data_IF_820207914650
#
_entry.id   IF_820207914650
#
_cell.length_a   1.000
_cell.length_b   1.000
_cell.length_c   1.000
_cell.angle_alpha   90.00
_cell.angle_beta   90.00
_cell.angle_gamma   90.00
#
_symmetry.space_group_name_H-M   'P 1'
#
loop_
_entity.id
_entity.type
_entity.pdbx_description
1 polymer ?
#
# COMPACT_ATOMS: atom_id res chain seq x y z
N UNK A 1 -69.97 -11.78 -27.08
CA UNK A 1 -69.10 -10.95 -25.53
C UNK A 1 -68.59 -12.52 -25.19
N UNK A 2 -67.26 -12.81 -25.34
CA UNK A 2 -66.02 -12.60 -25.04
C UNK A 2 -65.84 -14.06 -24.44
N UNK A 3 -65.45 -14.88 -25.33
CA UNK A 3 -64.55 -16.36 -25.09
C UNK A 3 -63.66 -15.76 -24.37
N UNK A 4 -62.96 -16.78 -23.28
CA UNK A 4 -62.18 -16.68 -22.05
C UNK A 4 -61.15 -17.47 -22.95
N UNK A 5 -59.81 -17.27 -22.99
CA UNK A 5 -58.86 -17.21 -23.19
C UNK A 5 -57.86 -17.06 -22.35
N UNK A 6 -57.36 -18.19 -21.24
CA UNK A 6 -56.65 -18.17 -19.85
C UNK A 6 -55.50 -18.53 -20.88
N UNK A 7 -54.03 -17.35 -20.72
CA UNK A 7 -53.05 -17.12 -20.93
C UNK A 7 -52.32 -18.14 -19.83
N UNK A 8 -51.17 -19.01 -19.79
CA UNK A 8 -50.97 -19.54 -19.03
C UNK A 8 -49.52 -18.58 -18.14
N UNK A 9 -49.64 -18.78 -16.88
CA UNK A 9 -48.84 -17.65 -16.37
C UNK A 9 -47.09 -18.40 -16.98
N UNK A 10 -46.47 -16.84 -17.76
CA UNK A 10 -45.02 -16.88 -17.66
C UNK A 10 -44.29 -17.69 -17.04
N UNK A 11 -43.42 -19.03 -17.27
CA UNK A 11 -43.15 -19.53 -16.40
C UNK A 11 -41.34 -19.15 -16.37
N UNK A 12 -41.15 -18.40 -15.40
CA UNK A 12 -39.87 -17.87 -14.76
C UNK A 12 -39.03 -18.88 -14.31
N UNK A 13 -38.62 -20.00 -15.40
CA UNK A 13 -37.53 -21.04 -14.63
C UNK A 13 -36.01 -20.65 -14.80
N UNK A 14 -35.86 -19.74 -13.73
CA UNK A 14 -34.11 -19.20 -13.81
C UNK A 14 -33.60 -20.11 -14.29
N UNK A 15 -33.35 -20.66 -15.41
CA UNK A 15 -32.10 -21.84 -15.92
C UNK A 15 -30.76 -21.52 -14.74
N UNK A 16 -30.17 -21.85 -13.28
CA UNK A 16 -29.15 -22.11 -13.01
C UNK A 16 -28.24 -22.80 -13.66
N UNK A 17 -27.15 -22.41 -14.27
CA UNK A 17 -26.62 -23.53 -14.19
C UNK A 17 -25.52 -23.41 -13.04
N UNK A 18 -26.08 -24.73 -12.62
CA UNK A 18 -25.18 -25.30 -10.77
C UNK A 18 -23.94 -24.75 -11.02
N UNK A 19 -22.94 -24.87 -12.39
CA UNK A 19 -21.73 -25.18 -12.75
C UNK A 19 -21.31 -23.45 -12.18
N UNK A 20 -22.07 -22.38 -12.48
CA UNK A 20 -21.04 -20.83 -12.65
C UNK A 20 -21.58 -20.82 -11.11
N UNK A 21 -22.69 -21.01 -10.45
CA UNK A 21 -22.89 -20.88 -8.78
C UNK A 21 -22.23 -21.51 -7.66
N UNK A 22 -21.09 -22.87 -8.38
CA UNK A 22 -19.91 -23.26 -7.95
C UNK A 22 -18.62 -22.38 -7.47
N UNK A 23 -18.74 -21.75 -8.60
CA UNK A 23 -17.26 -20.79 -8.92
C UNK A 23 -17.43 -19.22 -7.72
N UNK A 24 -18.51 -19.15 -8.24
CA UNK A 24 -18.68 -17.65 -7.78
C UNK A 24 -19.06 -17.06 -6.25
N UNK A 25 -19.34 -16.23 -5.82
CA UNK A 25 -20.13 -15.88 -4.94
C UNK A 25 -20.73 -15.23 -4.31
N UNK A 26 -21.16 -14.15 -5.25
CA UNK A 26 -22.28 -13.18 -5.61
C UNK A 26 -23.60 -13.98 -6.41
N UNK A 27 -24.61 -14.20 -5.83
CA UNK A 27 -26.08 -14.45 -6.55
C UNK A 27 -26.54 -13.70 -7.88
N UNK A 28 -26.11 -12.06 -8.09
CA UNK A 28 -26.52 -11.50 -8.92
C UNK A 28 -25.65 -11.49 -10.04
N UNK A 29 -24.58 -11.64 -9.94
CA UNK A 29 -23.42 -11.83 -10.85
C UNK A 29 -23.96 -13.29 -11.89
N UNK A 30 -23.64 -14.40 -10.81
CA UNK A 30 -24.29 -15.25 -11.47
C UNK A 30 -25.47 -15.06 -12.65
N UNK A 31 -26.32 -14.67 -12.05
CA UNK A 31 -27.93 -14.55 -12.85
C UNK A 31 -27.36 -14.43 -13.55
N UNK A 32 -26.77 -13.34 -14.03
CA UNK A 32 -26.12 -12.85 -15.68
C UNK A 32 -25.44 -13.81 -16.41
N UNK A 33 -24.35 -14.44 -15.73
CA UNK A 33 -23.49 -15.21 -16.65
C UNK A 33 -24.02 -16.27 -16.67
N UNK A 34 -25.44 -16.96 -15.86
CA UNK A 34 -26.12 -17.94 -16.65
C UNK A 34 -26.97 -17.83 -17.73
N UNK A 35 -27.33 -16.19 -17.99
CA UNK A 35 -28.36 -16.07 -19.07
C UNK A 35 -27.32 -15.53 -20.76
N UNK A 36 -25.85 -15.39 -20.07
CA UNK A 36 -25.10 -15.58 -21.39
C UNK A 36 -24.58 -17.13 -21.89
N UNK A 37 -24.19 -17.70 -20.63
CA UNK A 37 -24.10 -19.21 -20.81
C UNK A 37 -24.97 -19.88 -21.26
N UNK A 38 -26.64 -19.85 -21.11
CA UNK A 38 -27.91 -20.37 -21.97
C UNK A 38 -27.87 -19.82 -23.47
N UNK A 39 -27.49 -18.46 -23.99
CA UNK A 39 -27.34 -17.95 -24.73
C UNK A 39 -25.91 -18.37 -25.86
N UNK A 40 -25.20 -18.75 -25.29
CA UNK A 40 -23.91 -19.40 -26.15
C UNK A 40 -24.19 -21.31 -26.29
N UNK A 41 -24.77 -21.71 -25.65
CA UNK A 41 -25.42 -23.24 -25.39
C UNK A 41 -24.17 -23.99 -25.93
N UNK A 42 -25.08 -23.54 -27.80
CA UNK A 42 -24.94 -24.19 -28.64
C UNK A 42 -23.33 -23.66 -29.19
N UNK A 43 -22.68 -23.10 -29.54
CA UNK A 43 -21.70 -22.59 -30.08
C UNK A 43 -20.33 -23.33 -29.67
N UNK A 44 -19.26 -23.07 -30.58
CA UNK A 44 -17.98 -24.24 -30.72
C UNK A 44 -17.02 -23.56 -30.79
N UNK A 45 -16.64 -22.11 -31.46
CA UNK A 45 -15.89 -21.35 -31.20
C UNK A 45 -16.69 -20.11 -30.69
N UNK A 46 -15.89 -19.29 -29.69
CA UNK A 46 -16.17 -18.13 -28.81
C UNK A 46 -14.72 -17.33 -29.15
N UNK A 47 -15.13 -16.42 -29.41
CA UNK A 47 -14.01 -15.22 -28.93
C UNK A 47 -14.06 -14.15 -28.31
N UNK A 48 -13.64 -13.97 -26.82
CA UNK A 48 -13.67 -12.77 -26.25
C UNK A 48 -12.73 -11.67 -26.65
N UNK A 49 -13.04 -10.03 -26.06
CA UNK A 49 -12.35 -9.30 -25.42
C UNK A 49 -12.26 -9.02 -24.03
N UNK A 50 -11.14 -8.78 -23.74
CA UNK A 50 -11.24 -9.07 -21.89
C UNK A 50 -10.29 -8.34 -21.50
N UNK A 51 -10.93 -7.54 -20.69
CA UNK A 51 -10.08 -6.06 -19.84
C UNK A 51 -10.36 -6.14 -17.86
N UNK A 52 -10.04 -5.40 -17.31
CA UNK A 52 -9.77 -5.27 -15.69
C UNK A 52 -9.13 -3.83 -15.57
N UNK A 53 -9.81 -2.79 -14.81
CA UNK A 53 -9.50 -1.45 -14.59
C UNK A 53 -9.31 -1.62 -13.24
N UNK A 54 -8.54 -0.81 -12.64
CA UNK A 54 -7.76 -0.86 -11.14
C UNK A 54 -7.65 0.91 -10.68
N UNK A 55 -8.85 1.50 -9.98
CA UNK A 55 -8.57 2.31 -8.83
C UNK A 55 -7.81 2.56 -7.69
N UNK A 56 -6.84 3.20 -7.64
CA UNK A 56 -5.83 3.30 -6.16
C UNK A 56 -6.00 4.55 -6.22
N UNK A 57 -6.34 5.67 -5.99
CA UNK A 57 -6.26 6.55 -5.05
C UNK A 57 -5.90 6.89 -3.56
N UNK A 58 -5.21 7.09 -3.13
CA UNK A 58 -5.06 7.59 -1.77
C UNK A 58 -6.28 8.41 -1.08
N UNK A 59 -7.07 9.23 -1.90
CA UNK A 59 -7.91 9.75 -1.48
C UNK A 59 -9.57 9.53 -0.96
N UNK A 60 -9.39 8.22 -2.47
CA UNK A 60 -11.23 7.23 -2.37
C UNK A 60 -10.78 5.29 -1.80
N UNK A 61 -11.87 4.72 -1.60
CA UNK A 61 -11.80 3.83 -1.30
C UNK A 61 -11.05 3.18 -2.62
N UNK A 62 -10.73 2.17 -2.44
CA UNK A 62 -9.45 1.01 -3.89
C UNK A 62 -10.96 0.75 -4.22
N UNK A 63 -11.04 0.78 -5.74
CA UNK A 63 -12.11 -0.26 -6.60
C UNK A 63 -11.55 -0.60 -7.86
N UNK A 64 -11.85 -1.53 -8.85
CA UNK A 64 -11.63 -2.38 -9.55
C UNK A 64 -12.93 -3.22 -10.06
N UNK A 65 -12.74 -2.89 -11.56
CA UNK A 65 -13.94 -3.68 -12.60
C UNK A 65 -13.58 -4.48 -13.63
N UNK A 66 -13.96 -5.32 -13.98
CA UNK A 66 -13.82 -6.27 -14.90
C UNK A 66 -15.16 -6.35 -16.30
N UNK A 67 -14.45 -6.38 -17.41
CA UNK A 67 -15.34 -6.71 -18.67
C UNK A 67 -14.79 -7.31 -19.20
N UNK A 68 -16.16 -8.14 -20.25
CA UNK A 68 -15.60 -9.09 -21.53
C UNK A 68 -16.79 -8.62 -22.47
N UNK A 69 -16.43 -8.91 -23.67
CA UNK A 69 -17.54 -9.23 -24.71
C UNK A 69 -17.03 -10.24 -25.50
N UNK A 70 -18.19 -10.71 -25.91
CA UNK A 70 -17.47 -11.85 -27.47
C UNK A 70 -18.55 -11.00 -28.57
N UNK A 71 -17.65 -11.62 -29.76
CA UNK A 71 -17.88 -10.43 -30.62
C UNK A 71 -17.80 -11.38 -32.28
N UNK A 72 -17.97 -12.93 -31.62
CA UNK A 72 -17.97 -14.13 -33.10
C UNK A 72 -18.99 -14.18 -33.52
N UNK A 73 -20.21 -13.88 -32.69
CA UNK A 73 -21.75 -14.53 -32.75
C UNK A 73 -22.37 -13.51 -33.09
N UNK A 74 -22.54 -12.64 -34.58
CA UNK A 74 -23.51 -11.88 -34.98
C UNK A 74 -24.63 -12.03 -35.22
N UNK A 75 -25.31 -12.97 -34.82
CA UNK A 75 -26.95 -13.70 -35.13
C UNK A 75 -27.57 -12.92 -33.12
N UNK A 76 -26.40 -12.52 -32.35
CA UNK A 76 -26.96 -12.02 -31.26
C UNK A 76 -26.58 -10.84 -30.81
N UNK A 77 -27.20 -10.19 -29.91
CA UNK A 77 -27.24 -8.52 -29.91
C UNK A 77 -25.66 -8.59 -28.76
N UNK A 78 -24.75 -7.69 -29.48
CA UNK A 78 -23.47 -7.56 -28.54
C UNK A 78 -23.54 -6.92 -27.73
N UNK A 79 -25.06 -5.92 -27.10
CA UNK A 79 -25.11 -5.67 -25.67
C UNK A 79 -25.51 -6.80 -24.49
N UNK A 80 -26.19 -8.21 -25.00
CA UNK A 80 -26.48 -9.43 -24.44
C UNK A 80 -25.50 -10.13 -23.78
N UNK A 81 -24.71 -10.12 -25.14
CA UNK A 81 -22.94 -10.90 -25.31
C UNK A 81 -21.55 -10.06 -24.30
N UNK A 82 -22.16 -9.32 -23.32
CA UNK A 82 -21.21 -8.99 -22.50
C UNK A 82 -21.57 -8.91 -20.80
N UNK A 83 -20.50 -8.72 -20.56
CA UNK A 83 -20.49 -8.82 -18.57
C UNK A 83 -19.73 -7.72 -18.45
N UNK A 84 -20.05 -6.96 -16.70
CA UNK A 84 -19.33 -6.37 -16.21
C UNK A 84 -19.72 -6.09 -14.97
N UNK A 85 -18.47 -6.61 -14.25
CA UNK A 85 -19.06 -6.32 -12.80
C UNK A 85 -17.35 -6.14 -11.90
N UNK A 86 -18.19 -5.28 -10.61
CA UNK A 86 -17.04 -4.99 -9.53
C UNK A 86 -16.20 -6.23 -8.97
N UNK A 87 -14.85 -5.97 -9.01
CA UNK A 87 -13.93 -6.94 -8.03
C UNK A 87 -13.60 -6.91 -7.19
N UNK A 88 -14.17 -7.63 -6.07
CA UNK A 88 -13.98 -7.09 -4.69
C UNK A 88 -12.46 -7.93 -4.27
N UNK A 89 -12.25 -7.18 -2.44
CA UNK A 89 -11.21 -7.33 -2.20
C UNK A 89 -9.55 -7.13 -2.75
N UNK A 90 -8.35 -7.04 -2.40
CA UNK A 90 -7.25 -6.68 -2.63
C UNK A 90 -6.96 -6.11 -4.09
N UNK A 91 -7.53 -4.99 -4.47
CA UNK A 91 -7.39 -3.99 -5.31
C UNK A 91 -5.91 -4.16 -5.90
N UNK A 92 -6.43 -4.62 -7.29
CA UNK A 92 -5.46 -4.38 -8.70
C UNK A 92 -5.42 -4.71 -9.90
N UNK A 93 -4.54 -3.77 -10.67
CA UNK A 93 -5.32 -4.27 -11.90
C UNK A 93 -5.24 -5.63 -12.63
N UNK A 94 -4.60 -6.90 -12.68
CA UNK A 94 -4.24 -8.36 -12.33
C UNK A 94 -5.60 -9.19 -11.69
N UNK A 95 -5.93 -8.54 -10.90
CA UNK A 95 -7.23 -9.40 -9.91
C UNK A 95 -8.32 -9.29 -11.11
N UNK A 96 -8.32 -7.89 -11.24
CA UNK A 96 -9.75 -7.77 -12.32
C UNK A 96 -9.66 -8.38 -13.67
N UNK A 97 -8.24 -8.67 -14.45
CA UNK A 97 -7.88 -8.98 -15.59
C UNK A 97 -8.05 -10.84 -15.11
N UNK A 98 -7.32 -11.03 -14.32
CA UNK A 98 -8.27 -12.57 -13.98
C UNK A 98 -9.23 -13.11 -14.22
N UNK A 99 -10.50 -12.57 -13.08
CA UNK A 99 -11.53 -12.51 -12.78
C UNK A 99 -12.51 -12.10 -14.13
N UNK A 100 -12.05 -11.84 -14.98
CA UNK A 100 -12.06 -11.53 -16.28
C UNK A 100 -12.26 -12.26 -17.57
N UNK A 101 -11.01 -12.71 -17.37
CA UNK A 101 -10.52 -14.42 -17.61
C UNK A 101 -11.03 -15.78 -17.36
N UNK A 102 -11.85 -15.80 -15.93
CA UNK A 102 -12.10 -16.91 -14.90
C UNK A 102 -13.23 -16.60 -15.60
N UNK A 103 -14.23 -15.56 -15.54
CA UNK A 103 -16.29 -15.43 -15.80
C UNK A 103 -15.77 -15.60 -17.15
N UNK A 104 -15.31 -15.28 -18.41
CA UNK A 104 -15.50 -15.18 -19.52
C UNK A 104 -15.37 -17.07 -20.04
N UNK A 105 -14.31 -17.82 -19.32
CA UNK A 105 -13.97 -19.44 -19.76
C UNK A 105 -15.36 -20.06 -19.27
N UNK A 106 -15.90 -19.54 -18.11
CA UNK A 106 -17.07 -20.06 -16.98
C UNK A 106 -18.22 -20.00 -17.78
N UNK A 107 -18.47 -19.04 -18.65
CA UNK A 107 -19.79 -18.95 -19.50
C UNK A 107 -19.62 -19.84 -20.71
N UNK A 108 -18.60 -20.39 -21.14
CA UNK A 108 -18.36 -21.34 -22.19
C UNK A 108 -19.02 -23.08 -22.63
N UNK A 109 -20.13 -23.25 -23.28
CA UNK A 109 -20.37 -24.55 -23.14
C UNK A 109 -19.04 -25.52 -23.34
N UNK A 110 -19.36 -27.11 -22.93
CA UNK A 110 -18.21 -28.05 -23.01
C UNK A 110 -17.93 -28.49 -24.67
N UNK A 111 -16.23 -28.76 -24.42
CA UNK A 111 -15.65 -28.81 -25.61
C UNK A 111 -15.63 -27.63 -26.50
N UNK A 112 -15.99 -26.60 -26.39
CA UNK A 112 -15.72 -25.83 -26.91
C UNK A 112 -14.29 -24.57 -27.54
N UNK A 113 -13.91 -24.22 -28.13
CA UNK A 113 -12.05 -23.59 -29.10
C UNK A 113 -12.63 -22.02 -28.64
N UNK A 114 -11.81 -21.72 -27.37
CA UNK A 114 -11.77 -20.50 -27.11
C UNK A 114 -10.73 -19.31 -27.23
N UNK A 115 -10.58 -18.25 -28.20
CA UNK A 115 -9.70 -17.25 -28.07
C UNK A 115 -10.27 -16.43 -27.57
N UNK A 116 -8.94 -16.12 -26.27
CA UNK A 116 -9.44 -14.41 -25.56
C UNK A 116 -8.02 -13.23 -25.65
N UNK A 117 -8.41 -12.09 -26.52
CA UNK A 117 -7.78 -11.16 -26.80
C UNK A 117 -7.93 -10.35 -25.72
N UNK A 118 -6.33 -10.00 -25.00
CA UNK A 118 -6.28 -8.97 -24.31
C UNK A 118 -4.94 -8.31 -24.23
N UNK A 119 -5.32 -7.04 -23.68
CA UNK A 119 -3.88 -6.10 -24.09
C UNK A 119 -3.03 -6.43 -22.41
N UNK A 120 -3.44 -7.30 -21.04
CA UNK A 120 -2.89 -7.80 -20.64
C UNK A 120 -1.22 -9.02 -20.61
N UNK A 121 -0.41 -8.61 -20.62
CA UNK A 121 0.89 -9.52 -21.12
C UNK A 121 0.97 -10.14 -19.65
N UNK A 122 1.12 -9.67 -18.55
CA UNK A 122 1.06 -10.12 -17.21
C UNK A 122 -0.38 -11.54 -17.17
N UNK A 123 -0.97 -11.52 -17.48
CA UNK A 123 -2.44 -12.73 -17.79
C UNK A 123 -1.66 -13.83 -18.85
N UNK A 124 -0.83 -13.52 -19.91
CA UNK A 124 -0.71 -14.34 -20.77
C UNK A 124 0.31 -15.16 -20.45
N UNK A 125 1.91 -14.58 -19.62
CA UNK A 125 2.41 -15.19 -19.04
C UNK A 125 2.36 -15.72 -17.90
N UNK A 126 1.25 -15.39 -16.93
CA UNK A 126 1.30 -16.21 -16.16
C UNK A 126 0.16 -17.21 -16.48
N UNK A 127 -0.56 -17.49 -17.25
CA UNK A 127 -1.37 -18.48 -18.33
C UNK A 127 -0.26 -19.62 -18.22
N UNK A 128 0.30 -19.12 -19.31
CA UNK A 128 1.17 -20.05 -19.51
C UNK A 128 2.15 -20.45 -18.45
N UNK A 129 2.56 -19.84 -17.48
CA UNK A 129 3.48 -20.29 -16.25
C UNK A 129 2.89 -21.31 -15.49
N UNK A 130 1.43 -21.33 -15.27
CA UNK A 130 0.88 -21.95 -14.66
C UNK A 130 0.43 -23.32 -15.04
N UNK A 131 0.09 -23.08 -16.17
CA UNK A 131 -0.39 -24.43 -17.19
C UNK A 131 0.61 -25.63 -17.33
N UNK A 132 1.80 -25.08 -16.57
CA UNK A 132 2.84 -26.96 -16.25
C UNK A 132 2.51 -26.99 -15.03
N UNK A 133 1.18 -27.26 -14.45
CA UNK A 133 1.19 -27.93 -13.63
C UNK A 133 2.30 -27.46 -12.38
N UNK A 134 2.59 -26.71 -11.68
CA UNK A 134 3.17 -26.64 -10.78
C UNK A 134 2.96 -26.79 -9.29
N UNK A 135 3.99 -27.60 -8.55
CA UNK A 135 4.12 -27.80 -6.90
C UNK A 135 3.05 -26.52 -6.19
N UNK A 136 2.42 -26.94 -5.44
CA UNK A 136 1.55 -26.30 -4.43
C UNK A 136 2.37 -25.07 -3.56
N UNK A 137 3.66 -25.52 -2.87
CA UNK A 137 4.36 -24.37 -3.15
C UNK A 137 4.30 -23.33 -3.67
N UNK A 138 4.86 -23.21 -4.97
CA UNK A 138 5.06 -22.29 -6.04
C UNK A 138 3.48 -21.68 -6.44
N UNK A 139 2.55 -22.50 -6.45
CA UNK A 139 1.28 -22.16 -7.12
C UNK A 139 0.93 -21.11 -5.99
N UNK A 140 0.54 -21.18 -4.46
CA UNK A 140 0.77 -20.84 -3.12
C UNK A 140 1.43 -19.45 -3.12
N UNK A 141 2.40 -19.20 -3.45
CA UNK A 141 3.37 -17.81 -4.09
C UNK A 141 2.71 -16.81 -5.17
N UNK A 142 1.88 -17.29 -6.02
CA UNK A 142 1.79 -16.94 -7.08
C UNK A 142 0.55 -15.85 -6.64
N UNK A 143 0.14 -14.53 -6.70
CA UNK A 143 -1.20 -13.62 -6.80
C UNK A 143 -2.07 -14.34 -7.40
N UNK A 144 -3.25 -14.27 -6.81
CA UNK A 144 -4.28 -14.62 -7.16
C UNK A 144 -4.42 -16.02 -7.58
N UNK A 145 -3.81 -16.88 -6.63
CA UNK A 145 -4.07 -18.20 -6.97
C UNK A 145 -4.95 -19.34 -6.93
N UNK A 146 -5.88 -18.38 -6.51
CA UNK A 146 -7.13 -19.24 -6.25
C UNK A 146 -8.37 -19.25 -7.60
N UNK A 147 -7.95 -17.31 -8.52
CA UNK A 147 -8.48 -17.50 -9.47
C UNK A 147 -8.00 -18.47 -10.72
N UNK A 148 -6.99 -18.47 -10.34
CA UNK A 148 -6.06 -19.17 -11.51
C UNK A 148 -6.20 -20.65 -11.72
N UNK A 149 -6.42 -20.86 -10.16
CA UNK A 149 -6.97 -22.75 -9.62
C UNK A 149 -8.40 -22.87 -10.23
N UNK A 150 -8.81 -22.06 -10.03
CA UNK A 150 -10.31 -21.68 -10.59
C UNK A 150 -10.54 -21.67 -12.61
N UNK A 151 -9.31 -20.95 -13.09
CA UNK A 151 -9.46 -21.33 -14.39
C UNK A 151 -8.77 -22.25 -15.10
N UNK A 152 -8.15 -23.15 -14.40
CA UNK A 152 -7.74 -24.11 -15.07
C UNK A 152 -8.88 -25.54 -15.02
N UNK A 153 -9.65 -25.61 -12.96
CA UNK A 153 -10.71 -26.18 -12.93
C UNK A 153 -11.34 -26.35 -14.12
N UNK A 154 -12.27 -24.76 -14.20
CA UNK A 154 -13.02 -24.80 -15.26
C UNK A 154 -12.65 -25.16 -16.43
N UNK A 155 -11.26 -25.08 -17.41
CA UNK A 155 -10.78 -25.79 -18.34
C UNK A 155 -11.14 -26.95 -18.53
N UNK A 156 -11.19 -27.71 -17.72
CA UNK A 156 -10.45 -29.04 -17.48
C UNK A 156 -11.66 -29.51 -17.14
N UNK A 157 -12.31 -28.92 -16.47
CA UNK A 157 -13.84 -29.52 -16.51
C UNK A 157 -14.84 -29.35 -17.55
N UNK A 158 -15.00 -28.62 -18.53
CA UNK A 158 -15.70 -28.27 -19.45
C UNK A 158 -14.79 -28.55 -21.02
N UNK A 159 -13.06 -29.11 -20.58
CA UNK A 159 -13.09 -29.58 -21.98
C UNK A 159 -12.55 -28.69 -22.70
N UNK A 160 -12.52 -27.38 -22.66
CA UNK A 160 -11.79 -26.33 -23.61
C UNK A 160 -10.58 -26.07 -23.96
N UNK A 161 -10.30 -25.74 -24.89
CA UNK A 161 -9.13 -25.53 -26.04
C UNK A 161 -9.37 -23.77 -25.86
N UNK A 162 -8.42 -23.20 -25.09
CA UNK A 162 -8.02 -21.84 -25.12
C UNK A 162 -6.85 -21.34 -25.39
N UNK A 163 -6.73 -20.57 -26.03
CA UNK A 163 -5.99 -19.61 -26.84
C UNK A 163 -5.84 -18.01 -26.27
N UNK A 164 -4.66 -17.48 -25.36
CA UNK A 164 -4.78 -16.59 -25.20
C UNK A 164 -3.97 -15.28 -26.65
N UNK A 165 -4.40 -14.63 -26.78
CA UNK A 165 -4.04 -13.28 -28.00
C UNK A 165 -3.66 -12.06 -27.54
N UNK A 166 -2.07 -11.54 -27.66
CA UNK A 166 -2.04 -10.31 -27.20
C UNK A 166 -2.35 -9.53 -28.09
N UNK A 167 -2.96 -8.27 -27.57
CA UNK A 167 -3.71 -7.12 -28.47
C UNK A 167 -3.13 -6.23 -28.01
N UNK A 168 -2.14 -5.52 -28.69
CA UNK A 168 -1.19 -3.99 -28.50
C UNK A 168 -2.73 -2.89 -27.79
N UNK A 169 -2.16 -2.70 -26.59
CA UNK A 169 -2.58 -1.47 -25.67
C UNK A 169 -2.44 0.07 -26.57
N UNK A 170 -4.17 0.23 -26.96
CA UNK A 170 -3.92 2.01 -27.77
C UNK A 170 -3.66 1.80 -29.12
N UNK A 171 -4.25 0.86 -29.77
CA UNK A 171 -4.02 0.63 -31.24
C UNK A 171 -5.08 0.36 -31.79
N UNK A 172 -6.15 1.83 -31.67
CA UNK A 172 -7.67 1.99 -32.24
C UNK A 172 -8.16 0.14 -32.44
N UNK A 173 -8.05 -0.76 -31.13
CA UNK A 173 -9.36 -1.64 -31.56
C UNK A 173 -10.09 -1.89 -30.72
N UNK A 174 -11.53 -1.34 -31.45
CA UNK A 174 -12.51 -0.95 -31.37
C UNK A 174 -13.10 -1.98 -30.33
N UNK A 175 -12.88 -3.28 -30.51
CA UNK A 175 -13.44 -4.12 -29.23
C UNK A 175 -12.96 -4.25 -28.12
N UNK A 176 -11.32 -3.70 -27.88
CA UNK A 176 -10.28 -3.43 -26.89
C UNK A 176 -10.39 -2.24 -25.73
N UNK A 177 -11.04 -1.61 -26.83
CA UNK A 177 -11.29 0.11 -26.38
C UNK A 177 -12.37 0.12 -25.60
N UNK A 178 -13.60 -0.74 -26.33
CA UNK A 178 -14.95 -1.06 -25.80
C UNK A 178 -14.43 -1.30 -24.58
N UNK A 179 -13.72 -2.62 -24.32
CA UNK A 179 -13.51 -3.24 -22.91
C UNK A 179 -12.74 -2.29 -21.90
N UNK A 180 -12.47 -1.65 -22.22
CA UNK A 180 -11.52 -0.39 -21.19
C UNK A 180 -12.65 0.08 -20.62
N UNK A 181 -13.21 1.18 -21.38
CA UNK A 181 -14.68 1.96 -21.14
C UNK A 181 -15.29 1.06 -20.27
N UNK A 182 -15.54 -0.23 -20.49
CA UNK A 182 -16.55 -0.93 -19.77
C UNK A 182 -16.09 -0.95 -18.86
N UNK A 183 -14.69 -1.60 -18.75
CA UNK A 183 -14.17 -2.28 -17.31
C UNK A 183 -14.31 -0.98 -16.00
N UNK A 184 -13.63 0.05 -16.27
CA UNK A 184 -14.41 1.70 -15.51
C UNK A 184 -15.57 2.06 -15.20
N UNK A 185 -16.44 1.71 -16.11
CA UNK A 185 -17.88 1.42 -15.50
C UNK A 185 -18.28 0.57 -14.89
N UNK A 186 -17.82 -0.93 -14.51
CA UNK A 186 -17.58 -2.00 -13.93
C UNK A 186 -17.61 -1.68 -12.38
N UNK A 187 -16.75 -0.64 -12.32
CA UNK A 187 -16.26 -0.59 -10.75
C UNK A 187 -17.26 0.27 -10.07
N UNK A 188 -18.36 0.82 -10.55
CA UNK A 188 -19.43 1.81 -10.19
C UNK A 188 -20.27 0.72 -9.84
N UNK A 189 -20.43 -0.82 -10.35
CA UNK A 189 -21.35 -2.10 -10.06
C UNK A 189 -22.01 -2.09 -8.91
N UNK A 190 -23.51 -2.30 -8.27
CA UNK A 190 -23.63 -3.01 -7.04
C UNK A 190 -23.13 -4.46 -7.05
N UNK A 191 -23.44 -5.19 -8.25
CA UNK A 191 -22.68 -7.03 -8.16
C UNK A 191 -21.17 -6.56 -8.28
N UNK A 192 -20.88 -7.89 -7.28
CA UNK A 192 -19.82 -8.33 -7.30
C UNK A 192 -18.95 -9.56 -7.75
N UNK A 193 -18.00 -9.95 -7.97
CA UNK A 193 -17.54 -11.34 -8.57
C UNK A 193 -15.82 -11.45 -7.48
N UNK A 194 -16.31 -12.95 -7.06
CA UNK A 194 -14.84 -12.98 -6.58
C UNK A 194 -15.11 -14.78 -6.33
N UNK A 195 -14.23 -15.06 -6.15
CA UNK A 195 -13.72 -16.90 -6.38
C UNK A 195 -14.38 -17.64 -4.96
N UNK A 196 -15.04 -18.69 -5.28
CA UNK A 196 -15.47 -19.49 -3.75
C UNK A 196 -14.57 -20.40 -3.68
N UNK A 197 -13.56 -20.67 -2.62
CA UNK A 197 -12.53 -21.26 -2.15
C UNK A 197 -12.99 -22.97 -2.02
N UNK A 198 -13.93 -22.95 -1.77
CA UNK A 198 -14.61 -24.39 -1.69
C UNK A 198 -14.39 -25.04 -2.94
N UNK A 199 -14.68 -24.16 -4.13
CA UNK A 199 -14.80 -24.83 -5.76
C UNK A 199 -13.40 -24.89 -5.96
N UNK A 200 -12.11 -25.21 -5.41
CA UNK A 200 -10.98 -25.04 -5.98
C UNK A 200 -10.45 -26.08 -5.46
N UNK A 201 -11.29 -27.11 -4.47
CA UNK A 201 -10.65 -28.55 -4.49
C UNK A 201 -9.41 -28.30 -3.50
N UNK A 202 -8.84 -27.19 -2.92
CA UNK A 202 -7.73 -26.76 -2.26
C UNK A 202 -7.50 -27.60 -0.82
N UNK A 203 -6.53 -28.26 -0.71
CA UNK A 203 -5.91 -29.30 0.54
C UNK A 203 -5.84 -27.99 1.63
N UNK A 204 -5.99 -26.79 1.85
CA UNK A 204 -6.18 -26.07 2.87
C UNK A 204 -5.65 -24.38 1.77
N UNK A 205 -6.85 -23.38 2.16
CA UNK A 205 -6.47 -21.54 1.96
C UNK A 205 -6.29 -21.29 3.06
N UNK A 206 -6.04 -20.05 3.41
CA UNK A 206 -5.61 -18.70 4.45
C UNK A 206 -7.04 -18.02 4.42
N UNK A 207 -7.94 -17.48 5.62
CA UNK A 207 -8.94 -16.49 5.76
C UNK A 207 -8.64 -15.85 6.83
N UNK A 208 -9.16 -14.64 6.46
CA UNK A 208 -8.50 -13.46 7.80
C UNK A 208 -10.03 -13.57 8.14
N UNK A 209 -10.30 -13.26 9.74
CA UNK A 209 -11.45 -12.91 10.00
C UNK A 209 -12.01 -11.66 10.29
N UNK A 210 -12.32 -10.67 9.76
CA UNK A 210 -12.30 -9.38 9.89
C UNK A 210 -13.04 -9.03 10.98
N UNK A 211 -13.02 -8.10 11.94
CA UNK A 211 -14.24 -7.41 12.59
C UNK A 211 -14.65 -7.11 12.04
N UNK A 212 -16.41 -7.36 12.63
CA UNK A 212 -17.77 -7.32 12.05
C UNK A 212 -17.63 -5.85 11.38
N UNK A 213 -17.19 -4.93 12.61
CA UNK A 213 -16.86 -3.28 11.54
C UNK A 213 -16.34 -2.88 10.68
N UNK A 214 -15.25 -3.96 10.01
CA UNK A 214 -14.91 -3.82 8.80
C UNK A 214 -15.38 -4.59 7.57
N UNK A 215 -16.32 -5.64 8.23
CA UNK A 215 -16.91 -6.23 7.14
C UNK A 215 -18.40 -6.23 7.04
N UNK A 216 -18.96 -4.84 6.73
CA UNK A 216 -19.72 -4.06 6.71
C UNK A 216 -20.94 -5.31 5.98
N UNK A 217 -20.25 -5.65 4.66
CA UNK A 217 -21.21 -6.28 3.51
C UNK A 217 -21.31 -8.23 3.97
N UNK A 218 -21.46 -8.10 4.87
CA UNK A 218 -20.94 -9.64 5.75
C UNK A 218 -20.66 -10.36 4.80
N UNK A 219 -19.91 -10.55 3.67
CA UNK A 219 -18.93 -11.49 3.06
C UNK A 219 -18.32 -12.45 3.65
N UNK A 220 -18.58 -13.49 3.21
CA UNK A 220 -17.41 -14.70 3.93
C UNK A 220 -16.15 -13.99 3.64
N UNK A 221 -15.48 -14.65 5.05
CA UNK A 221 -13.97 -14.25 5.88
C UNK A 221 -13.22 -13.91 4.71
N UNK A 222 -12.26 -12.99 5.00
CA UNK A 222 -11.62 -12.30 3.61
C UNK A 222 -10.51 -13.26 3.23
N UNK A 223 -10.36 -14.47 2.05
CA UNK A 223 -9.35 -14.98 1.69
C UNK A 223 -8.61 -15.07 1.18
N UNK A 224 -7.28 -14.63 1.84
CA UNK A 224 -5.93 -14.54 1.61
C UNK A 224 -5.41 -15.40 -0.06
N UNK A 225 -5.86 -14.86 -1.19
CA UNK A 225 -4.95 -15.08 -2.04
C UNK A 225 -3.86 -14.57 -2.43
N UNK A 226 -2.46 -14.39 -1.63
CA UNK A 226 -1.48 -14.04 -1.67
C UNK A 226 -0.44 -14.88 -1.75
N UNK A 227 0.55 -14.62 -1.22
CA UNK A 227 1.92 -15.11 -1.29
C UNK A 227 1.53 -14.70 0.86
N UNK A 228 1.21 -16.06 1.66
CA UNK A 228 0.41 -16.01 3.15
C UNK A 228 1.47 -15.45 3.71
N UNK A 229 3.06 -15.27 3.66
CA UNK A 229 4.40 -14.43 4.21
C UNK A 229 4.27 -13.31 4.27
N UNK A 230 3.92 -12.60 2.62
CA UNK A 230 4.07 -11.29 3.01
C UNK A 230 2.69 -10.70 3.79
N UNK A 231 1.54 -11.41 3.24
CA UNK A 231 0.46 -11.19 4.17
C UNK A 231 0.51 -11.07 5.50
N UNK A 232 1.05 -11.89 6.13
CA UNK A 232 0.70 -11.89 7.57
C UNK A 232 2.18 -11.13 8.12
N UNK A 233 3.11 -10.93 7.78
CA UNK A 233 4.27 -9.58 8.00
C UNK A 233 3.84 -8.34 7.63
N UNK A 234 2.81 -7.89 6.54
CA UNK A 234 2.15 -6.66 6.40
C UNK A 234 1.04 -6.56 7.47
N UNK A 235 0.16 -7.52 7.72
CA UNK A 235 -0.64 -7.63 8.74
C UNK A 235 -0.04 -7.39 9.87
N UNK A 236 0.95 -8.03 10.85
CA UNK A 236 2.13 -7.65 11.84
C UNK A 236 1.99 -6.51 11.98
N UNK A 237 3.27 -6.26 11.18
CA UNK A 237 3.70 -4.80 10.57
C UNK A 237 2.78 -3.78 10.87
N UNK A 238 1.21 -3.26 10.52
CA UNK A 238 0.16 -3.05 11.05
C UNK A 238 -0.33 -3.05 12.00
N UNK A 239 0.00 -3.97 12.54
CA UNK A 239 -0.74 -4.15 14.27
C UNK A 239 0.41 -3.53 14.98
N UNK A 240 1.48 -3.52 15.07
CA UNK A 240 2.90 -3.26 15.55
C UNK A 240 3.16 -1.76 15.55
N UNK A 241 2.88 -0.93 14.24
CA UNK A 241 2.75 -0.17 13.81
C UNK A 241 1.92 1.34 14.86
N UNK A 242 0.55 0.06 14.19
CA UNK A 242 -1.07 0.74 15.33
C UNK A 242 -0.25 0.71 17.32
N UNK A 243 -0.33 -0.32 17.38
CA UNK A 243 0.06 -0.30 18.52
C UNK A 243 1.11 0.59 19.32
N UNK A 244 2.18 0.55 18.55
CA UNK A 244 3.19 1.85 18.78
C UNK A 244 2.46 2.77 19.04
N UNK A 245 1.96 3.76 17.97
CA UNK A 245 1.22 4.78 18.29
C UNK A 245 0.49 5.21 18.96
N UNK A 246 -0.22 4.09 19.01
CA UNK A 246 -1.17 3.85 20.57
C UNK A 246 -1.02 4.28 21.78
N UNK A 247 0.55 4.18 22.19
CA UNK A 247 1.23 4.50 23.31
C UNK A 247 0.78 5.93 23.59
N UNK A 248 1.03 6.37 25.01
CA UNK A 248 0.55 7.33 25.27
C UNK A 248 1.59 8.76 25.78
N UNK A 249 2.35 8.04 25.35
CA UNK A 249 3.81 9.17 25.57
C UNK A 249 4.05 9.44 23.96
N UNK A 250 3.44 9.34 22.91
CA UNK A 250 4.01 9.60 22.14
C UNK A 250 2.84 10.29 21.24
N UNK A 251 1.83 11.04 21.65
CA UNK A 251 0.88 11.20 21.04
C UNK A 251 0.69 12.71 20.55
N UNK A 252 2.22 13.07 20.13
CA UNK A 252 2.50 14.26 19.77
C UNK A 252 2.91 13.49 17.97
N UNK A 253 3.89 12.21 18.06
CA UNK A 253 4.31 11.47 17.04
C UNK A 253 2.90 10.87 16.17
N UNK A 254 2.50 10.37 17.15
CA UNK A 254 0.87 9.95 16.40
C UNK A 254 0.07 10.99 15.83
N UNK A 255 -0.10 12.04 16.38
CA UNK A 255 -0.76 13.72 15.72
C UNK A 255 0.21 13.87 14.09
N UNK A 256 1.39 13.75 14.41
CA UNK A 256 2.08 14.07 13.17
C UNK A 256 2.12 12.96 12.24
N UNK A 257 1.79 11.85 12.38
CA UNK A 257 1.86 10.52 11.77
C UNK A 257 0.60 10.80 10.97
N UNK A 258 -0.90 11.32 11.29
CA UNK A 258 -2.19 11.78 10.83
C UNK A 258 -2.19 12.88 10.05
N UNK A 259 -1.38 13.69 10.40
CA UNK A 259 -0.99 15.00 9.92
C UNK A 259 -0.16 14.73 8.74
N UNK A 260 0.46 13.61 8.08
CA UNK A 260 1.14 13.36 7.07
C UNK A 260 2.50 14.32 7.21
N UNK A 261 3.26 14.18 8.50
CA UNK A 261 4.16 15.16 9.01
C UNK A 261 5.62 14.44 8.56
N UNK A 262 5.69 12.79 8.96
CA UNK A 262 6.83 11.78 9.08
C UNK A 262 6.67 11.24 7.39
N UNK A 263 7.86 11.34 7.08
CA UNK A 263 8.38 10.17 5.97
C UNK A 263 8.50 8.08 6.80
N UNK A 264 7.56 7.84 6.47
CA UNK A 264 7.53 6.63 7.58
C UNK A 264 8.58 5.68 6.69
N UNK A 265 8.77 5.97 5.16
CA UNK A 265 9.66 4.72 4.42
C UNK A 265 11.13 5.39 4.93
N UNK A 266 11.20 6.79 5.05
CA UNK A 266 12.57 6.99 5.27
C UNK A 266 12.93 6.70 6.67
N UNK A 267 11.99 6.74 7.49
CA UNK A 267 11.99 6.71 8.94
C UNK A 267 12.54 5.28 9.25
N UNK A 268 11.64 4.40 8.44
CA UNK A 268 12.24 2.64 8.78
C UNK A 268 13.77 2.63 7.92
N UNK A 269 14.22 3.21 7.22
CA UNK A 269 15.21 2.84 6.62
C UNK A 269 16.43 3.44 7.48
N UNK A 270 16.06 4.31 8.21
CA UNK A 270 16.90 5.35 9.47
C UNK A 270 16.89 4.34 10.45
N UNK A 271 15.91 3.73 10.88
CA UNK A 271 16.11 2.62 12.21
C UNK A 271 17.06 1.70 11.96
N UNK A 272 16.95 1.28 10.28
CA UNK A 272 17.64 -0.09 10.16
C UNK A 272 19.08 0.27 9.64
N UNK A 273 19.41 1.74 9.70
CA UNK A 273 21.01 1.85 9.26
C UNK A 273 21.39 2.15 10.39
N UNK A 274 23.11 1.59 10.03
CA UNK A 274 23.56 1.58 10.68
C UNK A 274 24.63 2.95 10.90
N UNK A 275 24.86 4.34 11.37
CA UNK A 275 25.77 5.18 11.54
C UNK A 275 26.73 5.42 11.84
N UNK A 276 27.32 4.28 13.24
CA UNK A 276 28.18 4.43 14.05
C UNK A 276 29.22 3.78 13.19
N UNK A 277 29.49 2.73 12.24
CA UNK A 277 30.65 1.66 12.06
C UNK A 277 29.76 0.67 10.89
N UNK A 278 30.82 0.55 10.24
CA UNK A 278 30.44 -0.47 9.19
C UNK A 278 30.29 -1.95 9.60
N UNK A 279 30.32 -2.19 11.14
CA UNK A 279 30.17 -3.22 11.20
C UNK A 279 28.95 -4.13 11.25
N UNK A 280 28.27 -5.29 11.51
CA UNK A 280 26.72 -5.58 11.13
C UNK A 280 26.13 -5.59 13.01
N UNK A 281 27.21 -5.65 14.01
CA UNK A 281 26.84 -5.56 15.31
C UNK A 281 28.40 -4.66 16.22
N UNK A 282 28.19 -3.79 17.24
CA UNK A 282 28.76 -3.44 17.78
C UNK A 282 28.80 -2.96 19.20
N UNK A 283 29.43 -3.04 20.11
CA UNK A 283 29.17 -2.16 21.37
C UNK A 283 28.71 -0.98 21.20
N UNK A 284 28.90 0.09 20.36
CA UNK A 284 28.93 1.03 20.22
C UNK A 284 27.53 1.41 19.13
N UNK A 285 26.96 0.55 18.17
CA UNK A 285 25.84 0.54 17.78
C UNK A 285 24.75 0.24 18.91
N UNK A 286 25.01 -0.99 19.76
CA UNK A 286 23.93 -1.01 20.44
C UNK A 286 23.42 0.17 21.88
N UNK A 287 24.63 0.83 22.12
CA UNK A 287 24.20 1.87 22.81
C UNK A 287 23.53 3.14 22.39
N UNK A 288 23.82 3.46 20.66
CA UNK A 288 23.23 4.07 19.68
C UNK A 288 21.66 3.76 19.61
N UNK A 289 21.32 2.07 19.09
CA UNK A 289 20.38 1.70 19.43
C UNK A 289 19.33 1.66 20.64
N UNK A 290 19.93 1.95 21.66
CA UNK A 290 19.09 1.90 23.32
C UNK A 290 18.90 3.35 23.18
N UNK A 291 19.93 4.40 22.93
CA UNK A 291 19.28 5.64 22.69
C UNK A 291 17.77 6.01 21.67
N UNK A 292 18.47 5.54 20.82
CA UNK A 292 17.46 6.12 19.81
C UNK A 292 15.87 5.84 19.84
N UNK A 293 16.04 4.06 20.68
CA UNK A 293 14.91 3.77 20.85
C UNK A 293 14.28 4.51 22.22
N UNK A 294 15.24 4.95 22.88
CA UNK A 294 14.77 5.68 24.47
C UNK A 294 14.10 7.15 23.75
N UNK A 295 14.90 7.94 22.72
CA UNK A 295 14.50 9.16 22.22
C UNK A 295 13.15 9.18 21.60
N UNK A 296 13.20 8.10 20.46
CA UNK A 296 11.78 8.05 19.78
C UNK A 296 10.93 7.58 20.86
N UNK A 297 10.84 7.18 21.98
CA UNK A 297 9.69 7.21 22.91
C UNK A 297 9.65 7.93 23.94
N UNK A 298 10.27 9.36 23.94
CA UNK A 298 10.10 9.54 24.90
C UNK A 298 10.88 9.34 26.63
N UNK A 299 11.50 8.50 26.33
CA UNK A 299 12.14 7.86 27.41
C UNK A 299 13.87 8.38 27.62
N UNK A 300 14.29 9.37 27.30
CA UNK A 300 15.17 10.04 27.64
C UNK A 300 15.32 9.92 29.17
N UNK A 301 16.42 10.28 30.02
CA UNK A 301 15.97 10.44 31.26
C UNK A 301 16.68 11.98 31.31
N UNK A 302 15.54 12.03 31.61
CA UNK A 302 14.88 13.93 31.95
C UNK A 302 14.40 13.58 33.19
N UNK A 303 14.83 15.15 33.74
CA UNK A 303 14.47 15.09 35.72
C UNK A 303 12.80 14.25 35.80
N UNK A 304 11.95 14.67 35.30
CA UNK A 304 10.52 14.06 35.25
C UNK A 304 10.21 12.26 35.78
N UNK A 305 11.36 12.11 34.66
CA UNK A 305 11.77 10.32 35.05
C UNK A 305 12.63 9.94 36.22
N UNK A 306 13.68 10.47 35.92
CA UNK A 306 14.89 10.54 36.97
C UNK A 306 14.42 10.65 38.06
N UNK A 307 13.79 11.65 38.20
CA UNK A 307 13.09 11.99 39.94
C UNK A 307 11.45 10.73 40.46
N UNK A 308 11.70 10.23 39.13
CA UNK A 308 10.49 8.93 39.25
C UNK A 308 10.66 8.27 40.18
N UNK A 309 11.86 7.92 39.35
CA UNK A 309 12.38 6.36 39.38
C UNK A 309 13.14 6.19 40.75
N UNK A 310 14.28 7.50 41.28
CA UNK A 310 14.79 7.87 42.35
C UNK A 310 14.74 9.10 42.97
N UNK A 311 13.57 9.23 43.66
CA UNK A 311 13.22 10.36 44.40
C UNK A 311 14.16 10.61 45.18
N UNK A 312 14.84 9.96 46.10
CA UNK A 312 15.49 10.43 47.40
C UNK A 312 16.85 11.29 46.71
N UNK A 313 17.39 10.87 45.27
CA UNK A 313 18.80 11.15 44.50
C UNK A 313 17.76 12.64 44.05
N UNK A 314 16.41 13.08 43.76
CA UNK A 314 16.40 14.36 42.53
C UNK A 314 15.07 15.05 43.71
N UNK A 315 15.08 15.21 44.85
CA UNK A 315 13.98 15.45 45.48
C UNK A 315 13.90 17.21 45.55
N UNK A 316 15.01 17.15 45.31
CA UNK A 316 15.27 19.12 45.16
C UNK A 316 15.05 19.36 43.79
N UNK A 317 14.97 18.83 42.68
CA UNK A 317 15.06 18.97 40.87
C UNK A 317 14.21 19.24 40.06
N UNK A 318 13.01 19.95 40.49
CA UNK A 318 11.74 19.58 39.13
C UNK A 318 11.67 20.28 38.80
N UNK A 319 13.07 21.39 37.92
CA UNK A 319 13.63 22.01 37.03
C UNK A 319 14.23 21.87 36.11
N UNK A 320 14.02 21.92 35.08
CA UNK A 320 15.26 21.71 33.89
C UNK A 320 16.90 22.40 34.49
N UNK A 321 17.77 21.83 34.12
CA UNK A 321 19.37 22.14 34.68
C UNK A 321 19.60 23.24 33.64
N UNK A 322 18.88 23.20 32.16
CA UNK A 322 19.43 24.28 31.56
C UNK A 322 18.95 25.90 31.84
N UNK A 323 17.23 25.89 32.06
CA UNK A 323 16.65 27.02 31.64
C UNK A 323 16.37 27.50 33.42
N UNK A 324 16.31 26.36 34.70
CA UNK A 324 15.79 26.55 35.70
C UNK A 324 14.19 27.28 36.21
N UNK A 325 13.40 27.35 34.52
CA UNK A 325 12.37 27.98 34.44
C UNK A 325 11.33 27.15 34.75
N UNK A 326 11.46 25.72 33.82
CA UNK A 326 9.93 25.06 33.68
C UNK A 326 10.60 23.12 34.00
N UNK A 327 9.51 22.39 34.71
CA UNK A 327 10.20 21.46 34.25
C UNK A 327 10.62 20.56 33.40
N UNK A 328 11.83 19.51 33.66
CA UNK A 328 12.25 18.93 32.31
C UNK A 328 12.09 17.55 32.21
N UNK A 329 11.24 17.62 30.85
CA UNK A 329 10.67 16.65 30.18
C UNK A 329 11.08 16.51 29.02
N UNK A 330 11.21 15.19 28.20
CA UNK A 330 11.65 15.09 27.11
C UNK A 330 11.15 15.99 26.22
N UNK A 331 9.87 16.46 26.14
CA UNK A 331 9.54 17.24 24.98
C UNK A 331 10.61 18.40 25.19
N UNK A 332 10.65 19.40 26.34
CA UNK A 332 10.86 20.45 27.35
C UNK A 332 12.69 19.85 26.49
N UNK A 333 13.03 19.01 26.72
CA UNK A 333 14.94 18.92 26.61
C UNK A 333 14.39 18.98 24.92
N UNK A 334 14.35 19.29 24.18
CA UNK A 334 14.34 19.90 22.21
C UNK A 334 13.52 21.34 22.04
N UNK A 335 12.77 21.76 23.24
CA UNK A 335 12.01 23.00 22.73
C UNK A 335 12.54 23.97 23.98
N UNK A 336 13.80 23.64 24.76
CA UNK A 336 14.22 24.39 26.08
C UNK A 336 14.90 25.51 25.37
N UNK A 337 14.35 26.90 25.40
CA UNK A 337 15.14 27.79 25.00
C UNK A 337 16.78 28.36 24.90
N UNK A 338 17.28 27.70 26.58
CA UNK A 338 18.75 28.41 26.54
C UNK A 338 19.06 27.12 25.84
N UNK A 339 18.36 26.08 25.43
CA UNK A 339 19.33 24.62 24.65
C UNK A 339 19.52 25.24 23.31
N UNK A 340 18.39 25.51 22.86
CA UNK A 340 18.07 25.96 21.67
C UNK A 340 18.87 27.36 20.84
N UNK A 341 19.35 28.34 21.71
CA UNK A 341 20.39 29.38 21.31
C UNK A 341 21.62 28.73 21.42
N UNK A 342 21.67 27.84 22.43
CA UNK A 342 23.30 27.36 22.69
C UNK A 342 23.57 26.52 21.07
N UNK A 343 22.59 25.54 20.50
CA UNK A 343 22.37 25.03 19.15
C UNK A 343 22.80 25.49 18.41
N UNK A 344 21.75 26.80 18.70
CA UNK A 344 21.76 27.85 17.03
C UNK A 344 22.76 28.22 16.22
N UNK A 345 24.03 28.35 16.59
CA UNK A 345 25.46 28.65 15.43
C UNK A 345 25.69 27.12 15.63
N UNK A 346 25.84 26.25 16.12
CA UNK A 346 26.32 25.05 15.89
C UNK A 346 25.47 24.52 14.33
N UNK A 347 24.19 24.42 14.87
CA UNK A 347 23.34 23.80 13.76
C UNK A 347 23.34 24.80 12.34
N UNK A 348 23.57 25.95 12.39
CA UNK A 348 24.00 26.79 11.28
C UNK A 348 25.13 26.40 10.62
N UNK A 349 25.84 26.01 11.51
CA UNK A 349 27.68 25.61 10.49
C UNK A 349 26.96 24.03 10.32
N UNK A 350 26.57 23.38 10.70
CA UNK A 350 26.35 21.69 10.19
C UNK A 350 25.03 22.12 9.13
N UNK A 351 24.21 22.83 8.60
CA UNK A 351 23.49 23.32 7.97
C UNK A 351 24.41 23.61 6.23
N UNK A 352 24.69 25.38 6.90
CA UNK A 352 26.31 25.35 5.57
C UNK A 352 26.77 24.06 4.84
N UNK A 353 27.55 23.24 5.81
CA UNK A 353 28.66 21.89 5.36
C UNK A 353 27.24 20.88 4.81
N UNK A 354 25.79 20.90 5.33
CA UNK A 354 25.66 20.10 4.37
C UNK A 354 24.47 20.76 2.81
N UNK A 355 24.53 22.07 2.63
CA UNK A 355 24.12 22.82 1.83
C UNK A 355 25.27 22.47 0.96
N UNK A 356 26.31 22.40 0.84
CA UNK A 356 27.82 22.54 0.39
C UNK A 356 27.89 20.80 -0.46
N UNK A 357 27.21 20.06 0.40
CA UNK A 357 27.23 18.78 -0.16
C UNK A 357 26.36 18.15 -1.01
N UNK A 358 25.41 18.74 -1.09
CA UNK A 358 23.99 18.71 -1.82
C UNK A 358 24.26 19.08 -3.05
N UNK A 359 25.12 20.56 -2.88
CA UNK A 359 25.27 21.07 -3.99
C UNK A 359 26.42 20.43 -4.91
N UNK A 360 27.80 19.92 -4.06
CA UNK A 360 28.19 19.03 -5.32
C UNK A 360 28.25 17.62 -5.29
N UNK A 361 26.43 17.50 -5.06
CA UNK A 361 25.94 16.29 -5.35
C UNK A 361 24.77 15.91 -6.43
N UNK A 362 24.34 17.36 -6.13
CA UNK A 362 23.26 17.58 -7.42
C UNK A 362 23.63 17.52 -8.73
N UNK A 363 22.25 17.13 -9.28
CA UNK A 363 22.13 17.29 -11.06
C UNK A 363 21.78 18.67 -11.36
N UNK A 364 21.00 19.50 -10.93
CA UNK A 364 20.60 20.60 -11.53
C UNK A 364 21.14 21.66 -10.96
N UNK A 365 21.72 23.09 -11.82
CA UNK A 365 21.38 24.03 -11.62
C UNK A 365 20.17 25.45 -11.00
N UNK A 366 19.27 25.05 -11.23
CA UNK A 366 18.16 25.55 -11.45
C UNK A 366 17.37 25.89 -10.51
N UNK A 367 17.94 25.50 -9.09
CA UNK A 367 17.28 25.71 -8.09
C UNK A 367 17.99 26.46 -6.95
N UNK A 368 17.82 27.13 -6.18
CA UNK A 368 18.41 27.70 -5.13
C UNK A 368 19.21 26.34 -3.90
N UNK A 369 19.33 25.59 -4.02
CA UNK A 369 19.72 24.79 -2.60
C UNK A 369 20.12 25.08 -1.13
N UNK A 370 20.76 26.61 -1.47
CA UNK A 370 20.96 27.48 0.05
C UNK A 370 19.46 27.76 0.38
N UNK A 371 18.82 28.34 -0.17
CA UNK A 371 17.75 29.20 -0.03
C UNK A 371 16.19 27.82 0.73
N UNK A 372 16.94 26.91 0.20
CA UNK A 372 15.89 25.45 0.01
C UNK A 372 16.06 25.18 1.68
N UNK A 373 17.33 25.03 2.13
CA UNK A 373 17.73 24.72 3.39
C UNK A 373 17.78 26.02 4.66
N UNK A 374 17.56 27.33 3.99
CA UNK A 374 17.20 28.94 4.95
C UNK A 374 16.02 29.10 4.93
N UNK A 375 14.60 28.31 4.28
CA UNK A 375 13.45 28.50 4.25
C UNK A 375 12.92 27.10 5.25
N UNK A 376 13.84 26.25 5.03
CA UNK A 376 12.71 24.53 5.56
C UNK A 376 13.16 24.79 6.99
N UNK A 377 11.87 24.17 7.56
CA UNK A 377 11.84 24.28 8.81
C UNK A 377 12.37 23.61 9.87
N UNK A 378 13.51 22.83 9.94
CA UNK A 378 13.89 22.55 10.52
C UNK A 378 15.72 22.89 10.60
N UNK A 379 15.89 24.09 9.69
CA UNK A 379 17.38 24.21 9.75
C UNK A 379 16.65 26.08 9.64
N UNK A 380 16.00 26.72 8.91
CA UNK A 380 16.09 28.26 8.90
C UNK A 380 15.83 29.10 9.72
N UNK A 381 15.26 28.99 11.27
CA UNK A 381 15.84 28.98 12.24
C UNK A 381 17.07 29.78 12.91
N UNK A 382 18.15 28.46 11.96
CA UNK A 382 19.34 28.75 12.86
C UNK A 382 20.25 30.09 11.95
N UNK A 383 19.60 30.47 10.95
CA UNK A 383 19.48 31.85 9.91
C UNK A 383 19.03 32.96 10.38
N UNK A 384 18.11 33.08 11.47
CA UNK A 384 16.88 34.23 11.62
C UNK A 384 18.31 34.76 12.57
N UNK A 385 18.24 36.22 12.82
CA UNK A 385 18.89 37.18 13.89
C UNK A 385 17.94 36.76 15.05
N UNK A 386 16.71 36.69 14.98
CA UNK A 386 15.73 36.78 16.28
C UNK A 386 15.66 35.68 16.98
N UNK A 387 15.23 35.74 18.06
CA UNK A 387 14.69 34.47 19.07
C UNK A 387 13.16 33.85 18.95
N UNK A 388 12.41 34.65 18.36
CA UNK A 388 11.16 34.50 17.99
C UNK A 388 10.90 33.48 17.34
N UNK A 389 11.49 33.06 16.49
CA UNK A 389 11.61 32.06 15.22
C UNK A 389 11.95 30.62 15.95
N UNK A 390 12.90 30.50 17.45
CA UNK A 390 12.99 29.67 17.56
C UNK A 390 11.83 28.34 17.55
N UNK A 391 12.12 26.57 17.65
CA UNK A 391 10.70 25.77 17.67
C UNK A 391 10.19 25.97 19.25
N UNK A 392 9.24 25.91 19.41
CA UNK A 392 8.63 25.76 20.34
C UNK A 392 7.21 25.24 20.62
N UNK A 393 6.81 24.39 19.81
CA UNK A 393 5.97 23.31 19.67
C UNK A 393 6.54 21.74 19.28
N UNK A 394 5.34 21.06 19.34
CA UNK A 394 5.87 19.45 19.57
C UNK A 394 5.97 18.93 18.01
N UNK A 395 5.13 19.93 17.29
CA UNK A 395 4.15 19.60 15.93
C UNK A 395 5.72 20.53 14.94
N UNK A 396 6.45 20.68 15.87
CA UNK A 396 7.79 21.38 14.62
C UNK A 396 8.37 20.70 14.32
N UNK A 397 8.95 20.51 12.86
CA UNK A 397 9.89 19.58 12.20
C UNK A 397 11.10 19.52 12.52
N UNK A 398 11.38 20.19 13.43
CA UNK A 398 12.78 20.53 13.92
C UNK A 398 12.71 18.98 15.64
N UNK A 399 11.22 19.80 16.07
CA UNK A 399 11.67 18.59 17.18
C UNK A 399 10.87 17.20 16.53
N UNK A 400 10.66 16.72 15.36
CA UNK A 400 10.66 15.39 14.95
C UNK A 400 11.51 14.91 14.59
N UNK A 401 12.22 15.82 13.96
CA UNK A 401 13.82 15.43 13.85
C UNK A 401 14.28 15.53 14.84
N UNK A 402 14.47 15.94 16.13
CA UNK A 402 15.48 15.63 17.12
C UNK A 402 14.76 14.38 17.76
N UNK A 403 13.54 14.22 17.30
CA UNK A 403 13.01 12.71 18.23
C UNK A 403 13.37 11.55 17.37
N UNK A 404 14.22 11.91 16.42
CA UNK A 404 15.04 10.78 15.36
C UNK A 404 13.73 10.10 14.22
N UNK A 405 12.88 11.05 13.77
CA UNK A 405 11.91 10.73 12.83
C UNK A 405 11.99 11.66 11.42
N UNK A 406 11.99 10.70 10.33
CA UNK A 406 12.73 11.61 8.90
C UNK A 406 11.19 12.34 8.70
N UNK A 407 11.05 13.22 8.55
CA UNK A 407 9.82 14.05 8.32
C UNK A 407 10.35 14.38 6.59
N UNK A 408 8.86 14.69 6.13
CA UNK A 408 7.91 14.97 4.75
C UNK A 408 9.32 16.19 4.43
N UNK A 409 9.46 17.37 5.25
CA UNK A 409 9.86 18.52 4.77
C UNK A 409 11.33 17.99 5.02
N UNK A 410 11.99 17.12 5.60
CA UNK A 410 13.34 16.80 5.00
C UNK A 410 13.62 15.85 3.94
N UNK A 411 12.87 15.22 3.40
CA UNK A 411 13.22 14.11 2.55
C UNK A 411 12.57 15.28 0.98
N UNK A 412 11.63 15.62 1.28
CA UNK A 412 11.34 17.05 0.09
C UNK A 412 12.93 17.76 -0.56
N UNK A 413 13.57 18.17 0.61
CA UNK A 413 15.10 18.55 0.35
C UNK A 413 15.83 17.73 -1.12
N UNK A 414 15.49 16.25 -0.79
CA UNK A 414 16.48 15.17 -1.81
C UNK A 414 15.72 15.14 -3.36
N UNK A 415 14.07 14.84 -2.86
CA UNK A 415 13.10 15.02 -4.18
C UNK A 415 13.44 15.83 -5.44
N UNK A 416 13.89 17.29 -4.51
CA UNK A 416 13.93 18.33 -5.35
C UNK A 416 15.11 18.34 -6.42
N UNK A 417 16.29 18.34 -5.86
CA UNK A 417 17.39 17.90 -6.65
C UNK A 417 18.05 17.16 -7.12
N UNK A 418 16.96 15.29 -7.47
CA UNK A 418 17.56 14.46 -7.57
C UNK A 418 16.96 13.87 -8.37
N UNK A 419 16.43 14.00 -9.53
CA UNK A 419 15.25 13.72 -10.55
C UNK A 419 15.95 12.26 -11.56
N UNK A 420 15.36 11.29 -11.84
CA UNK A 420 15.75 9.83 -12.35
C UNK A 420 16.42 9.30 -11.97
N UNK A 421 17.77 8.89 -13.26
CA UNK A 421 18.80 7.62 -12.50
C UNK A 421 19.93 8.27 -11.39
N UNK A 422 19.08 9.15 -10.77
CA UNK A 422 20.18 9.64 -9.21
C UNK A 422 19.09 9.33 -8.01
N UNK A 423 17.97 8.44 -8.00
CA UNK A 423 17.04 8.61 -7.01
C UNK A 423 18.05 7.37 -5.94
N UNK A 424 18.61 6.40 -6.47
CA UNK A 424 20.07 5.77 -5.78
C UNK A 424 20.50 6.36 -4.44
N UNK A 425 21.30 7.56 -5.63
CA UNK A 425 22.51 7.87 -4.83
C UNK A 425 21.91 8.87 -3.69
N UNK A 426 21.20 9.64 -4.29
CA UNK A 426 19.59 10.49 -3.56
C UNK A 426 19.34 10.17 -2.13
N UNK A 427 18.69 9.12 -2.06
CA UNK A 427 18.43 8.59 -1.00
C UNK A 427 19.64 7.79 0.28
N UNK A 428 21.03 7.17 -0.36
CA UNK A 428 22.40 7.46 -0.08
C UNK A 428 22.68 8.38 0.93
N UNK A 429 22.74 9.50 0.19
CA UNK A 429 22.75 11.05 0.29
C UNK A 429 22.06 11.34 2.12
N UNK A 430 20.89 11.16 1.59
CA UNK A 430 19.90 11.21 2.55
C UNK A 430 19.88 10.70 3.78
N UNK A 431 19.85 9.52 4.22
CA UNK A 431 20.63 8.52 4.78
C UNK A 431 21.77 9.40 5.60
N UNK A 432 23.04 9.63 4.82
CA UNK A 432 23.89 9.97 5.35
C UNK A 432 23.79 11.31 6.29
N UNK A 433 22.90 12.39 5.19
CA UNK A 433 22.83 13.44 6.50
C UNK A 433 22.10 13.37 7.57
N UNK A 434 21.09 12.66 7.59
CA UNK A 434 20.09 12.20 8.64
C UNK A 434 20.91 11.90 9.88
N UNK A 435 21.48 10.97 9.18
CA UNK A 435 22.62 10.46 10.10
C UNK A 435 23.45 11.19 11.01
N UNK A 436 24.39 11.69 10.53
CA UNK A 436 25.03 13.30 10.72
C UNK A 436 24.63 14.07 11.46
N UNK A 437 23.10 14.26 11.01
CA UNK A 437 22.31 15.39 12.21
C UNK A 437 21.75 14.69 13.05
N UNK A 438 22.00 13.41 13.39
CA UNK A 438 21.21 12.33 14.48
C UNK A 438 22.72 12.30 15.42
N UNK A 439 23.55 11.84 14.92
CA UNK A 439 24.85 12.13 15.42
C UNK A 439 25.11 13.54 16.61
N UNK A 440 25.24 14.37 15.66
CA UNK A 440 25.40 15.74 16.25
C UNK A 440 24.06 15.89 17.54
N UNK A 441 23.32 15.72 17.15
CA UNK A 441 22.17 16.08 18.26
C UNK A 441 22.51 14.89 19.77
N UNK A 442 22.87 13.60 18.91
CA UNK A 442 23.39 12.47 20.00
C UNK A 442 24.25 13.16 21.39
N UNK A 443 25.13 13.80 20.84
CA UNK A 443 26.24 14.42 21.36
C UNK A 443 26.35 15.22 21.78
N UNK A 444 24.99 16.03 21.41
CA UNK A 444 24.48 17.43 22.42
C UNK A 444 23.77 17.35 23.63
N UNK A 445 23.93 16.18 24.27
CA UNK A 445 23.41 15.52 25.66
C UNK A 445 23.86 14.37 25.79
N UNK A 446 24.86 13.39 25.01
CA UNK A 446 25.97 12.37 25.55
C UNK A 446 26.92 12.55 26.36
N UNK A 447 27.06 13.94 26.52
CA UNK A 447 28.01 14.48 27.40
C UNK A 447 27.32 14.38 29.13
N UNK A 448 26.24 13.87 29.37
CA UNK A 448 25.72 13.71 30.34
C UNK A 448 26.04 11.99 31.11
N UNK A 449 26.23 11.21 30.33
CA UNK A 449 26.50 10.22 30.98
C UNK A 449 27.31 9.90 32.11
N UNK A 450 26.44 10.69 33.21
CA UNK A 450 27.59 10.00 34.79
C UNK A 450 27.23 8.67 34.96
#
# INVERSE_FOLDING_TARGET
MTNTFNNPPFNSSLHSCKFLDLFFLDSNSSITLNQIAHLISNQTNITFYTDGSCFTDHSTTPSMGLRWIITNLPDLNLDELCFSCKANKFPSSTKAEALALASALAVCPPHASVIINTDSKCIIDTFNYLRSKLPTRKLSKSHNYLIWQAVFKIIQSHHLSVILVKVKAHSNDQFNDKADVLANQGRSSQSYIDIRPTSVNLNAYYSWNLPTKLNLEKVTPLVIDRNIRHAIADITSFQWINKFLAHHRITDIRNASYNNAIDWKFTREWFNHNPVDDSPTSRKLTKFRAWQIKNCSNLLPTMDIMAKYNPDLFKDHPLCWHCSATPETNSHLWLCPIILKRIKPLLKQLTLRFIAIVQASADTLVIDISNTFRTNPIFGWSFKSNDHTLPATTDHAFYLTCRGFCTNVFTSIFTKFFIGKLCRKSNQLLLKLFSELSLFLNKLFGNHEI
#
